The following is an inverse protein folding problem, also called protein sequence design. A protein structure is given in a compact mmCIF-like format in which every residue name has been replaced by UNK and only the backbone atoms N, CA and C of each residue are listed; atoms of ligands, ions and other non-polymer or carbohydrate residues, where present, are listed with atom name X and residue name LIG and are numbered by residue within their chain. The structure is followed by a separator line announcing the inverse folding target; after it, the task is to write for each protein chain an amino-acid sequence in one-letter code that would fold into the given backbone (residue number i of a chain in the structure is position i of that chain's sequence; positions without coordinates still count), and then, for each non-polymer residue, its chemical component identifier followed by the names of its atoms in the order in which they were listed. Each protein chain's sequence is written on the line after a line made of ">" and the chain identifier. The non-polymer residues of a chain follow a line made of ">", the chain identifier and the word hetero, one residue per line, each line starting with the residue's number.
data_IF_787469561916
#
_entry.id   IF_787469561916
#
_cell.length_a   1.000
_cell.length_b   1.000
_cell.length_c   1.000
_cell.angle_alpha   90.00
_cell.angle_beta   90.00
_cell.angle_gamma   90.00
#
_symmetry.space_group_name_H-M   'P 1'
#
loop_
_entity.id
_entity.type
_entity.pdbx_description
1 polymer ?
#
# COMPACT_ATOMS: atom_id res chain seq x y z
N UNK A 1 -50.75 -55.53 -33.85
CA UNK A 1 -51.26 -54.43 -33.70
C UNK A 1 -50.32 -53.75 -32.80
N UNK A 2 -49.93 -52.24 -33.03
CA UNK A 2 -48.85 -51.61 -32.16
C UNK A 2 -49.79 -51.14 -31.07
N UNK A 3 -49.43 -51.36 -29.52
CA UNK A 3 -50.08 -50.72 -28.62
C UNK A 3 -48.97 -49.23 -27.99
N UNK A 4 -49.15 -48.37 -28.20
CA UNK A 4 -48.07 -47.33 -27.80
C UNK A 4 -48.61 -47.28 -26.08
N UNK A 5 -47.42 -47.45 -25.25
CA UNK A 5 -47.05 -47.16 -23.78
C UNK A 5 -46.43 -45.78 -23.65
N UNK A 6 -47.50 -45.13 -23.35
CA UNK A 6 -47.60 -43.13 -23.04
C UNK A 6 -47.03 -43.68 -21.79
N UNK A 7 -45.38 -43.14 -21.09
CA UNK A 7 -44.95 -43.35 -19.99
C UNK A 7 -45.27 -41.75 -19.46
N UNK A 8 -46.09 -41.57 -18.41
CA UNK A 8 -46.14 -40.59 -18.02
C UNK A 8 -44.77 -40.56 -16.85
N UNK A 9 -43.61 -39.67 -17.54
CA UNK A 9 -42.80 -39.17 -16.62
C UNK A 9 -43.19 -38.13 -15.48
N UNK A 10 -42.87 -38.45 -13.94
CA UNK A 10 -43.33 -37.75 -12.81
C UNK A 10 -42.03 -36.74 -12.70
N UNK A 11 -42.17 -35.40 -13.20
CA UNK A 11 -41.17 -33.89 -13.28
C UNK A 11 -41.10 -33.83 -11.61
N UNK A 12 -39.83 -34.87 -11.00
CA UNK A 12 -39.58 -34.43 -9.64
C UNK A 12 -38.65 -32.93 -9.91
N UNK A 13 -39.22 -31.92 -9.15
CA UNK A 13 -39.23 -30.53 -8.99
C UNK A 13 -38.15 -30.54 -7.79
N UNK A 14 -37.12 -30.76 -7.95
CA UNK A 14 -35.87 -30.79 -7.30
C UNK A 14 -35.80 -29.36 -6.27
N UNK A 15 -36.53 -29.07 -5.72
CA UNK A 15 -35.88 -27.24 -5.10
C UNK A 15 -35.33 -27.30 -4.02
N UNK A 16 -34.07 -27.29 -4.85
CA UNK A 16 -32.38 -27.12 -4.35
C UNK A 16 -33.04 -25.91 -3.55
N UNK A 17 -33.10 -25.59 -1.95
CA UNK A 17 -33.06 -24.57 -1.43
C UNK A 17 -31.33 -24.23 -1.34
N UNK A 18 -30.55 -23.57 -2.30
CA UNK A 18 -29.29 -22.99 -2.05
C UNK A 18 -29.73 -22.07 -1.03
N UNK A 19 -29.29 -22.26 0.12
CA UNK A 19 -29.13 -21.11 1.09
C UNK A 19 -28.10 -20.51 0.70
N UNK A 20 -28.49 -19.03 0.11
CA UNK A 20 -26.84 -18.09 0.42
C UNK A 20 -26.16 -18.17 1.07
N UNK A 21 -24.87 -19.07 1.14
CA UNK A 21 -23.17 -18.86 2.30
C UNK A 21 -23.80 -17.17 2.35
N UNK A 22 -23.55 -17.18 3.60
CA UNK A 22 -23.21 -15.41 4.07
C UNK A 22 -21.75 -15.10 3.26
N UNK A 23 -21.63 -14.13 2.15
CA UNK A 23 -20.38 -13.90 2.07
C UNK A 23 -19.45 -14.10 3.64
N UNK A 24 -18.10 -15.21 2.87
CA UNK A 24 -17.30 -14.85 4.12
C UNK A 24 -16.78 -13.28 4.42
N UNK A 25 -16.65 -13.60 5.53
CA UNK A 25 -16.65 -11.82 6.37
C UNK A 25 -15.33 -11.65 5.34
N UNK A 26 -14.92 -10.97 4.56
CA UNK A 26 -13.96 -9.72 4.27
C UNK A 26 -13.10 -9.49 5.54
N UNK A 27 -12.23 -10.04 5.98
CA UNK A 27 -11.12 -9.23 6.83
C UNK A 27 -11.23 -8.14 6.02
N UNK A 28 -11.70 -7.19 6.71
CA UNK A 28 -11.26 -5.90 6.97
C UNK A 28 -10.17 -5.16 7.57
N UNK A 29 -8.87 -6.06 6.55
CA UNK A 29 -7.53 -5.87 6.35
C UNK A 29 -7.74 -4.13 6.81
N UNK A 30 -7.24 -3.26 7.88
CA UNK A 30 -7.12 -1.75 8.13
C UNK A 30 -7.11 -0.68 7.45
N UNK A 31 -7.33 -0.58 5.69
CA UNK A 31 -7.02 0.13 5.01
C UNK A 31 -6.22 1.34 5.94
N UNK A 32 -6.52 1.65 6.56
CA UNK A 32 -6.26 3.19 7.09
C UNK A 32 -4.85 3.00 8.26
N UNK A 33 -4.67 1.54 8.97
CA UNK A 33 -3.21 0.98 9.29
C UNK A 33 -2.30 1.14 8.25
N UNK A 34 -2.35 0.64 7.23
CA UNK A 34 -1.60 0.33 5.76
C UNK A 34 -1.28 1.56 5.61
N UNK A 35 -2.33 2.80 5.06
CA UNK A 35 -1.65 3.78 4.53
C UNK A 35 -0.84 4.85 5.42
N UNK A 36 -1.11 4.17 6.25
CA UNK A 36 -0.30 5.37 7.90
C UNK A 36 1.11 4.36 8.02
N UNK A 37 1.35 3.35 7.22
CA UNK A 37 2.99 2.97 7.24
C UNK A 37 3.98 3.47 6.79
N UNK A 38 5.02 3.86 7.53
CA UNK A 38 6.37 4.63 6.89
C UNK A 38 6.88 3.45 6.02
N UNK A 39 7.31 3.75 4.83
CA UNK A 39 7.98 2.62 3.77
C UNK A 39 9.28 2.69 4.46
N UNK A 40 9.62 1.03 4.52
CA UNK A 40 10.37 0.71 4.85
C UNK A 40 12.32 0.39 4.10
N UNK A 41 12.67 1.34 4.09
CA UNK A 41 13.91 1.31 3.26
C UNK A 41 15.28 0.40 3.58
N UNK A 42 15.00 -0.38 5.13
CA UNK A 42 15.93 -1.57 5.05
C UNK A 42 16.37 -2.71 4.69
N UNK A 43 15.33 -3.11 3.52
CA UNK A 43 14.93 -4.18 2.78
C UNK A 43 15.08 -4.12 1.82
N UNK A 44 16.08 -4.98 1.20
CA UNK A 44 15.94 -4.91 -0.50
C UNK A 44 15.91 -3.50 -1.32
N UNK A 45 16.25 -2.37 -0.96
CA UNK A 45 15.80 -0.82 -1.41
C UNK A 45 16.95 -0.55 -2.12
N UNK A 46 16.99 -0.18 -3.18
CA UNK A 46 18.08 0.46 -4.27
C UNK A 46 18.34 1.78 -3.02
N UNK A 47 17.74 2.31 -2.18
CA UNK A 47 18.12 3.80 -1.84
C UNK A 47 18.85 3.17 0.25
N UNK A 48 19.77 3.90 0.13
CA UNK A 48 21.07 3.36 1.47
C UNK A 48 20.38 4.95 2.22
N UNK A 49 19.98 4.70 3.31
CA UNK A 49 19.65 5.85 4.26
C UNK A 49 21.24 6.47 4.45
N UNK A 50 21.29 7.72 4.67
CA UNK A 50 22.36 8.28 4.82
C UNK A 50 22.43 8.96 6.21
N UNK A 51 20.96 9.33 6.63
CA UNK A 51 20.62 10.11 7.61
C UNK A 51 19.13 10.20 7.42
N UNK A 52 18.95 10.22 9.02
CA UNK A 52 17.63 10.15 9.41
C UNK A 52 17.18 10.36 10.68
N UNK A 53 16.41 12.05 10.58
CA UNK A 53 15.81 12.70 11.91
C UNK A 53 14.68 12.17 11.75
N UNK A 54 14.61 12.02 12.75
CA UNK A 54 12.86 11.94 13.44
C UNK A 54 12.19 13.99 13.96
N UNK A 55 11.60 14.06 13.41
CA UNK A 55 11.16 15.36 13.80
C UNK A 55 9.82 15.28 14.49
N UNK A 56 10.08 15.79 16.37
CA UNK A 56 9.04 15.76 17.09
C UNK A 56 7.57 16.53 16.45
N UNK A 57 6.60 15.94 16.51
CA UNK A 57 5.17 15.95 15.90
C UNK A 57 5.44 17.83 17.20
N UNK A 58 4.94 18.48 16.42
CA UNK A 58 4.41 20.05 16.87
C UNK A 58 3.08 19.94 16.40
N UNK A 59 2.21 20.49 17.26
CA UNK A 59 0.99 21.02 16.86
C UNK A 59 0.74 21.82 15.44
N UNK A 60 1.93 22.61 15.10
CA UNK A 60 2.31 23.04 13.66
C UNK A 60 2.80 22.95 12.94
N UNK A 61 3.11 21.92 12.67
CA UNK A 61 4.09 20.98 11.75
C UNK A 61 3.73 19.64 11.37
N UNK A 62 3.13 19.13 10.57
CA UNK A 62 2.66 17.88 9.99
C UNK A 62 3.88 17.02 10.04
N UNK A 63 5.25 17.50 10.14
CA UNK A 63 6.24 16.95 9.77
C UNK A 63 6.72 16.11 10.55
N UNK A 64 7.01 14.51 10.10
CA UNK A 64 7.38 13.86 11.67
C UNK A 64 9.05 13.22 11.08
N UNK A 65 9.21 13.48 9.91
CA UNK A 65 10.41 12.80 10.09
C UNK A 65 11.32 13.50 8.33
N UNK A 66 12.42 13.86 8.67
CA UNK A 66 13.38 13.91 7.50
C UNK A 66 14.43 13.27 7.42
N UNK A 67 14.80 12.51 6.07
CA UNK A 67 15.29 11.41 5.83
C UNK A 67 16.37 11.85 4.89
N UNK A 68 17.60 11.39 5.09
CA UNK A 68 18.59 11.84 3.30
C UNK A 68 18.95 10.48 2.78
N UNK A 69 18.34 10.11 1.72
CA UNK A 69 18.62 9.09 0.92
C UNK A 69 19.69 8.92 0.01
N UNK A 70 20.48 7.88 -0.88
CA UNK A 70 21.38 7.86 -1.46
C UNK A 70 21.21 6.90 -2.54
N UNK A 71 21.07 6.95 -3.75
CA UNK A 71 21.09 5.72 -4.43
C UNK A 71 21.73 5.41 -5.17
N UNK A 72 22.01 3.88 -4.58
CA UNK A 72 23.46 3.01 -4.83
C UNK A 72 23.90 2.97 -6.49
N UNK A 73 22.97 2.94 -6.86
CA UNK A 73 23.36 3.12 -8.68
C UNK A 73 24.15 4.31 -9.02
N UNK A 74 23.10 5.44 -8.76
CA UNK A 74 23.39 6.30 -9.74
C UNK A 74 24.78 7.65 -8.06
N UNK A 75 24.47 7.35 -7.26
CA UNK A 75 25.08 8.25 -6.20
C UNK A 75 24.49 9.31 -5.59
N UNK A 76 23.11 10.13 -6.08
CA UNK A 76 22.09 10.86 -5.93
C UNK A 76 21.69 10.76 -4.99
N UNK A 77 22.10 11.85 -4.11
CA UNK A 77 21.32 12.29 -2.66
C UNK A 77 19.71 12.67 -3.14
N UNK A 78 18.60 12.26 -1.63
CA UNK A 78 17.19 12.93 -2.07
C UNK A 78 17.08 13.40 -0.65
N UNK A 79 15.97 14.24 -0.34
CA UNK A 79 15.44 14.47 0.85
C UNK A 79 14.09 13.94 0.76
N UNK A 80 14.07 12.72 1.59
CA UNK A 80 12.65 12.49 2.09
C UNK A 80 12.29 12.62 2.72
N UNK A 81 11.09 13.19 3.38
CA UNK A 81 10.02 13.85 4.13
C UNK A 81 8.96 12.76 4.43
N UNK A 82 8.54 12.27 5.44
CA UNK A 82 7.18 12.24 5.67
C UNK A 82 6.60 13.01 6.81
N UNK A 83 5.23 13.11 6.08
CA UNK A 83 4.26 14.11 7.23
C UNK A 83 3.46 13.09 7.44
N UNK A 84 2.45 13.19 8.60
CA UNK A 84 1.67 13.01 9.32
C UNK A 84 0.89 13.80 9.99
N UNK A 85 -0.76 13.20 9.94
CA UNK A 85 -1.86 14.60 10.27
C UNK A 85 -2.83 13.19 10.30
N UNK A 86 -3.80 14.34 11.40
CA UNK A 86 -5.03 13.08 11.76
C UNK A 86 -6.11 12.49 10.69
N UNK A 87 -5.43 11.17 10.39
CA UNK A 87 -5.92 10.16 9.28
C UNK A 87 -5.18 10.21 8.03
N UNK A 88 -4.47 10.76 8.05
CA UNK A 88 -3.65 10.71 6.94
C UNK A 88 -2.32 10.54 6.98
N UNK A 89 -1.22 10.21 5.77
CA UNK A 89 -0.09 10.51 5.59
C UNK A 89 0.96 10.77 4.15
N UNK A 90 1.48 11.60 4.39
CA UNK A 90 2.24 12.23 3.33
C UNK A 90 3.44 11.81 2.68
N UNK A 91 4.19 11.87 1.57
CA UNK A 91 5.71 11.48 1.56
C UNK A 91 5.90 12.37 0.42
N UNK A 92 7.05 13.02 0.72
CA UNK A 92 7.81 13.67 -0.82
C UNK A 92 8.95 13.19 -0.46
N UNK A 93 9.99 13.09 -1.66
CA UNK A 93 11.11 12.84 -2.09
C UNK A 93 11.57 13.80 -2.98
N UNK A 94 12.72 14.51 -3.08
CA UNK A 94 13.15 15.65 -3.53
C UNK A 94 15.10 15.50 -3.37
N UNK A 95 15.36 15.79 -5.16
CA UNK A 95 16.89 15.82 -5.30
C UNK A 95 17.78 16.84 -3.95
N UNK A 96 18.70 16.40 -3.60
CA UNK A 96 19.64 17.10 -2.68
C UNK A 96 20.71 17.73 -3.46
N UNK A 97 20.39 19.32 -3.48
CA UNK A 97 21.25 20.45 -4.25
C UNK A 97 22.57 20.51 -3.38
N UNK A 98 23.51 20.66 -4.71
CA UNK A 98 24.64 21.09 -3.93
C UNK A 98 24.65 23.00 -4.10
N UNK A 99 25.77 23.60 -3.30
CA UNK A 99 25.59 25.13 -3.36
C UNK A 99 25.55 25.34 -4.79
N UNK A 100 26.43 25.55 -5.97
CA UNK A 100 26.04 25.61 -7.15
C UNK A 100 25.00 25.45 -8.16
N UNK A 101 23.75 24.57 -6.89
CA UNK A 101 22.56 24.41 -7.89
C UNK A 101 22.22 22.98 -8.29
N UNK A 102 23.34 22.35 -8.87
CA UNK A 102 23.54 20.66 -9.23
C UNK A 102 23.03 20.04 -7.97
N UNK A 103 22.50 19.24 -8.59
CA UNK A 103 22.44 17.91 -7.79
C UNK A 103 23.53 16.64 -7.26
N UNK A 104 23.26 16.44 -6.09
CA UNK A 104 24.61 15.88 -5.57
C UNK A 104 24.29 14.24 -5.76
N UNK A 105 25.74 14.22 -6.57
CA UNK A 105 25.54 12.64 -7.10
C UNK A 105 26.79 12.23 -6.65
N UNK A 106 27.25 12.43 -5.46
CA UNK A 106 28.94 12.69 -5.22
C UNK A 106 28.87 11.63 -4.33
N UNK A 107 30.35 10.51 -4.91
CA UNK A 107 30.21 8.99 -4.43
C UNK A 107 30.96 9.00 -3.15
#
# INVERSE_FOLDING_TARGET
>A
MKKIFVLLIPIVLLAGCMTPQPPKKAEHKDIFAELNKKPDFKKDSRMQILEQNDVPFEEKSNLSEITILQDKKTSCKYVYTYTKSSGSAGVTMNPLYKADGTIDCDK
#
